data_IF_987136998818
#
_entry.id   IF_987136998818
#
_cell.length_a   1.000
_cell.length_b   1.000
_cell.length_c   1.000
_cell.angle_alpha   90.00
_cell.angle_beta   90.00
_cell.angle_gamma   90.00
#
_symmetry.space_group_name_H-M   'P 1'
#
loop_
_entity.id
_entity.type
_entity.pdbx_description
1 polymer ?
#
# COMPACT_ATOMS: atom_id res chain seq x y z
N UNK A 1 11.83 48.35 47.63
CA UNK A 1 10.99 47.72 46.62
C UNK A 1 11.40 47.16 45.44
N UNK A 2 11.48 45.82 45.27
CA UNK A 2 11.86 45.48 44.35
C UNK A 2 10.70 45.19 42.59
N UNK A 3 12.10 45.20 41.83
CA UNK A 3 11.40 45.63 40.32
C UNK A 3 11.74 44.31 39.95
N UNK A 4 11.10 43.52 39.22
CA UNK A 4 11.69 42.47 38.68
C UNK A 4 11.90 42.82 37.29
N UNK A 5 13.19 41.74 36.31
CA UNK A 5 13.31 42.15 34.82
C UNK A 5 12.01 41.21 33.95
N UNK A 6 11.49 42.00 32.63
CA UNK A 6 11.50 41.60 31.71
C UNK A 6 11.80 40.23 31.12
N UNK A 7 11.61 39.01 31.38
CA UNK A 7 11.97 37.97 30.21
C UNK A 7 11.45 38.02 29.47
N UNK A 8 11.07 37.96 28.22
CA UNK A 8 10.66 38.19 26.97
C UNK A 8 10.22 36.53 26.99
N UNK A 9 9.49 35.55 27.33
CA UNK A 9 9.34 34.36 27.11
C UNK A 9 8.46 34.23 25.95
N UNK A 10 9.44 33.71 25.11
CA UNK A 10 8.87 33.13 23.24
C UNK A 10 7.40 32.39 23.67
N UNK A 11 6.55 32.67 22.81
CA UNK A 11 5.00 31.48 23.03
C UNK A 11 5.35 30.36 22.65
N UNK A 12 4.72 29.82 22.51
CA UNK A 12 4.71 27.60 22.43
C UNK A 12 4.16 28.08 20.87
N UNK A 13 4.95 27.11 20.21
CA UNK A 13 4.05 27.35 18.48
C UNK A 13 3.20 26.14 18.87
N UNK A 14 1.90 27.08 18.55
CA UNK A 14 0.67 25.83 18.15
C UNK A 14 0.82 25.39 17.18
N UNK A 15 0.73 24.15 17.98
CA UNK A 15 0.69 22.54 16.52
C UNK A 15 -0.50 22.49 15.91
N UNK A 16 -0.78 22.77 14.78
CA UNK A 16 -1.78 22.80 13.73
C UNK A 16 -2.14 21.99 13.06
N UNK A 17 -2.14 20.37 13.52
CA UNK A 17 -2.46 19.66 13.44
C UNK A 17 -3.28 18.44 14.25
N UNK A 18 -3.77 19.11 14.37
CA UNK A 18 -5.45 18.25 15.03
C UNK A 18 -6.75 18.69 14.78
N UNK A 19 -7.35 17.50 13.45
CA UNK A 19 -8.07 17.92 13.17
C UNK A 19 -9.87 17.53 13.60
N UNK A 20 -10.96 18.06 13.61
CA UNK A 20 -12.06 18.07 14.59
C UNK A 20 -12.22 16.51 14.32
N UNK A 21 -12.51 15.94 15.82
CA UNK A 21 -12.85 15.03 16.19
C UNK A 21 -14.52 15.27 16.33
N UNK A 22 -15.20 14.96 15.16
CA UNK A 22 -16.87 14.64 15.40
C UNK A 22 -17.05 14.13 14.22
N UNK A 23 -17.84 12.62 14.48
CA UNK A 23 -18.04 11.97 13.13
C UNK A 23 -18.80 10.75 13.92
N UNK A 24 -18.90 10.16 14.56
CA UNK A 24 -19.48 9.22 15.02
C UNK A 24 -21.33 9.09 15.04
N UNK A 25 -21.42 8.20 13.46
CA UNK A 25 -22.55 7.51 13.18
C UNK A 25 -22.21 6.52 11.68
N UNK A 26 -22.54 5.68 11.82
CA UNK A 26 -23.19 4.33 10.76
C UNK A 26 -22.21 3.67 10.67
N UNK A 27 -21.03 2.53 11.19
CA UNK A 27 -21.12 1.46 10.46
C UNK A 27 -22.17 0.51 11.43
N UNK A 28 -22.79 -0.29 10.33
CA UNK A 28 -23.74 -1.53 9.95
C UNK A 28 -22.66 -2.14 11.02
N UNK A 29 -23.81 -2.69 12.03
CA UNK A 29 -23.29 -3.73 12.72
C UNK A 29 -23.61 -5.10 11.94
N UNK A 30 -22.79 -5.34 11.38
CA UNK A 30 -23.14 -7.04 10.61
C UNK A 30 -22.63 -7.66 12.22
N UNK A 31 -23.67 -7.95 12.79
CA UNK A 31 -23.62 -8.91 14.60
C UNK A 31 -22.93 -10.13 13.87
N UNK A 32 -21.78 -10.09 14.29
CA UNK A 32 -20.88 -11.39 14.33
C UNK A 32 -22.05 -12.29 15.70
N UNK A 33 -22.87 -13.08 15.74
CA UNK A 33 -23.52 -13.88 16.36
C UNK A 33 -22.80 -15.01 16.88
N UNK A 34 -22.05 -14.23 17.71
CA UNK A 34 -21.04 -15.07 18.50
C UNK A 34 -21.83 -16.44 19.16
N UNK A 35 -22.00 -17.64 18.89
CA UNK A 35 -22.31 -18.78 19.48
C UNK A 35 -22.36 -18.31 20.62
N UNK A 36 -23.84 -19.02 21.68
CA UNK A 36 -23.97 -18.49 23.12
C UNK A 36 -23.36 -20.22 23.20
N UNK A 37 -21.81 -20.73 23.54
CA UNK A 37 -21.46 -21.56 24.18
C UNK A 37 -21.31 -21.42 25.58
N UNK A 38 -21.73 -22.68 26.11
CA UNK A 38 -21.76 -22.58 27.77
C UNK A 38 -20.50 -22.64 28.49
N UNK A 39 -20.33 -21.72 29.19
CA UNK A 39 -18.85 -21.62 29.70
C UNK A 39 -17.93 -23.02 30.45
N UNK A 40 -18.83 -23.58 30.50
CA UNK A 40 -18.77 -24.84 31.36
C UNK A 40 -17.91 -26.00 30.25
N UNK A 41 -18.10 -25.83 29.25
CA UNK A 41 -17.79 -26.67 28.15
C UNK A 41 -16.36 -25.92 27.33
N UNK A 42 -15.81 -25.16 27.58
CA UNK A 42 -14.92 -24.13 26.51
C UNK A 42 -13.23 -24.64 27.61
N UNK A 43 -12.49 -25.72 26.61
CA UNK A 43 -11.18 -26.29 26.85
C UNK A 43 -10.41 -25.46 25.70
N UNK A 44 -9.51 -24.71 26.49
CA UNK A 44 -8.26 -23.98 25.94
C UNK A 44 -8.15 -22.74 26.57
N UNK A 45 -6.93 -22.26 26.75
CA UNK A 45 -6.88 -20.50 27.38
C UNK A 45 -7.34 -19.54 26.15
N UNK A 46 -7.74 -18.09 26.86
CA UNK A 46 -7.82 -17.34 26.03
C UNK A 46 -6.33 -16.63 25.64
N UNK A 47 -6.65 -15.86 24.61
CA UNK A 47 -5.59 -15.15 24.31
C UNK A 47 -5.25 -13.74 25.26
N UNK A 48 -6.25 -13.60 25.84
CA UNK A 48 -6.08 -12.75 27.15
C UNK A 48 -5.27 -13.47 28.63
N UNK A 49 -5.53 -14.59 29.00
CA UNK A 49 -5.12 -15.40 29.81
C UNK A 49 -3.72 -15.47 29.31
N UNK A 50 -3.25 -15.70 28.29
CA UNK A 50 -2.09 -16.46 27.85
C UNK A 50 -1.23 -15.20 27.29
N UNK A 51 -1.61 -13.85 27.01
CA UNK A 51 -0.81 -12.69 26.62
C UNK A 51 -1.02 -11.55 28.06
N UNK A 52 -1.93 -11.56 28.77
CA UNK A 52 -2.06 -10.20 29.29
C UNK A 52 -1.93 -10.52 31.43
N UNK A 53 -1.58 -11.73 31.75
CA UNK A 53 -1.59 -12.36 32.93
C UNK A 53 0.03 -11.96 33.63
N UNK A 54 -0.34 -11.01 34.60
CA UNK A 54 0.45 -9.92 35.02
C UNK A 54 1.71 -10.95 35.75
N UNK A 55 1.12 -12.27 35.91
CA UNK A 55 1.62 -13.32 36.89
C UNK A 55 2.70 -13.21 36.43
N UNK A 56 3.13 -13.69 35.26
CA UNK A 56 3.48 -14.64 34.17
C UNK A 56 4.03 -13.59 33.12
N UNK A 57 4.26 -13.01 33.06
CA UNK A 57 5.51 -11.99 31.94
C UNK A 57 6.59 -12.83 31.23
N UNK A 58 5.90 -13.86 30.56
CA UNK A 58 6.59 -14.89 29.71
C UNK A 58 6.53 -14.30 27.83
N UNK A 59 7.86 -14.59 27.58
CA UNK A 59 7.15 -14.14 25.83
C UNK A 59 7.46 -15.40 25.29
N UNK A 60 6.11 -15.26 24.66
CA UNK A 60 5.75 -16.48 23.84
C UNK A 60 6.17 -16.09 22.24
N UNK A 61 6.58 -17.40 21.22
CA UNK A 61 6.80 -17.47 20.08
C UNK A 61 5.80 -17.77 18.91
N UNK A 62 5.98 -18.45 18.23
CA UNK A 62 4.69 -18.58 17.30
C UNK A 62 4.70 -20.21 17.48
N UNK A 63 6.20 -20.53 17.77
CA UNK A 63 6.00 -22.69 18.12
C UNK A 63 5.59 -22.63 19.47
N UNK A 64 5.34 -22.06 20.04
CA UNK A 64 5.10 -22.55 21.74
C UNK A 64 3.59 -21.95 21.84
N UNK A 65 2.95 -21.91 20.72
CA UNK A 65 1.23 -21.93 21.13
C UNK A 65 0.89 -21.98 19.86
N UNK A 66 -0.28 -23.42 19.61
CA UNK A 66 -1.27 -23.73 18.88
C UNK A 66 -2.77 -23.13 19.32
N UNK A 67 -3.68 -23.07 17.66
CA UNK A 67 -4.96 -22.72 17.79
C UNK A 67 -5.58 -24.02 18.35
N UNK A 68 -6.61 -23.93 18.99
CA UNK A 68 -7.23 -25.32 18.96
C UNK A 68 -8.62 -24.71 17.47
N UNK A 69 -8.71 -26.00 16.91
CA UNK A 69 -9.41 -26.44 15.57
C UNK A 69 -11.14 -26.00 16.63
N UNK A 70 -12.12 -25.27 15.78
CA UNK A 70 -13.53 -24.66 15.90
C UNK A 70 -14.33 -25.31 14.54
N UNK A 71 -15.34 -25.30 14.85
CA UNK A 71 -16.61 -25.97 13.83
C UNK A 71 -16.50 -25.37 12.98
N UNK A 72 -16.76 -25.83 11.59
CA UNK A 72 -16.56 -25.44 10.37
C UNK A 72 -18.02 -25.35 9.58
N UNK A 73 -18.28 -24.80 8.72
CA UNK A 73 -19.87 -25.07 8.27
C UNK A 73 -20.08 -23.75 6.82
N UNK A 74 -18.30 -23.85 6.37
CA UNK A 74 -18.29 -23.67 5.00
C UNK A 74 -16.67 -24.05 4.10
N UNK A 75 -17.02 -23.20 2.69
CA UNK A 75 -15.94 -23.73 2.36
C UNK A 75 -14.79 -23.19 2.32
N UNK A 76 -13.53 -23.37 1.95
CA UNK A 76 -12.00 -22.80 2.02
C UNK A 76 -11.69 -21.73 1.19
N UNK A 77 -12.78 -21.55 0.09
CA UNK A 77 -12.48 -20.48 -0.47
C UNK A 77 -13.69 -19.03 -0.58
N UNK A 78 -14.42 -19.44 0.68
CA UNK A 78 -15.50 -18.49 1.58
C UNK A 78 -14.16 -17.56 2.51
N UNK A 79 -13.57 -17.69 2.30
CA UNK A 79 -12.45 -17.41 3.52
C UNK A 79 -12.11 -16.13 3.49
N UNK A 80 -12.50 -14.87 3.99
CA UNK A 80 -11.88 -13.83 3.59
C UNK A 80 -10.42 -13.12 4.10
N UNK A 81 -9.33 -12.92 3.47
CA UNK A 81 -8.46 -12.79 3.53
C UNK A 81 -7.99 -10.80 3.64
N UNK A 82 -9.37 -10.76 3.52
CA UNK A 82 -9.17 -8.89 3.48
C UNK A 82 -8.56 -8.27 4.04
N UNK A 83 -7.52 -7.48 4.05
CA UNK A 83 -6.82 -6.95 5.82
C UNK A 83 -6.19 -5.55 5.40
N UNK A 84 -6.16 -4.66 6.41
CA UNK A 84 -5.98 -3.21 7.07
C UNK A 84 -4.56 -3.50 7.59
N UNK A 85 -3.62 -2.99 5.87
CA UNK A 85 -2.27 -2.35 6.39
C UNK A 85 -2.45 -1.07 6.89
N UNK A 86 -2.84 0.08 6.62
CA UNK A 86 -3.32 1.16 7.27
C UNK A 86 -4.21 1.36 7.71
N UNK A 87 -5.24 2.72 8.15
CA UNK A 87 -6.72 3.19 8.40
C UNK A 87 -7.44 3.51 7.15
N UNK A 88 -6.60 3.47 6.28
CA UNK A 88 -7.35 3.66 4.62
C UNK A 88 -7.03 3.06 3.81
N UNK A 89 -6.04 1.84 3.37
CA UNK A 89 -5.82 0.97 3.00
C UNK A 89 -5.97 -0.64 2.80
N UNK A 90 -6.47 -0.88 2.28
CA UNK A 90 -6.98 -2.73 2.53
C UNK A 90 -6.45 -2.90 1.47
N UNK A 91 -6.05 -4.26 1.68
CA UNK A 91 -5.38 -5.51 0.96
C UNK A 91 -6.45 -6.92 0.57
N UNK A 92 -5.99 -7.39 -0.27
CA UNK A 92 -6.98 -8.55 -0.48
C UNK A 92 -6.22 -10.03 -0.21
N UNK A 93 -4.97 -9.75 0.46
CA UNK A 93 -4.13 -10.72 0.42
C UNK A 93 -3.11 -10.30 1.79
N UNK A 94 -2.98 -10.53 2.77
CA UNK A 94 -2.63 -9.62 3.88
C UNK A 94 -0.57 -9.96 4.06
N UNK A 95 -0.18 -10.10 2.63
CA UNK A 95 1.27 -10.48 2.33
C UNK A 95 1.89 -9.35 1.77
N UNK A 96 3.25 -8.62 3.06
CA UNK A 96 3.74 -7.37 2.34
C UNK A 96 5.02 -7.85 1.90
N UNK A 97 6.04 -7.19 1.01
CA UNK A 97 7.14 -7.48 1.01
C UNK A 97 8.36 -6.95 1.96
N UNK A 98 9.33 -7.29 2.64
CA UNK A 98 10.45 -6.82 3.15
C UNK A 98 10.64 -5.50 2.45
N UNK A 99 11.11 -3.92 3.50
CA UNK A 99 11.70 -2.90 2.17
C UNK A 99 13.58 -3.13 2.78
N UNK A 100 13.66 -4.29 1.88
CA UNK A 100 15.21 -5.00 1.52
C UNK A 100 15.63 -4.49 0.65
N UNK A 101 16.78 -4.21 -0.27
CA UNK A 101 17.35 -3.97 -1.33
C UNK A 101 17.49 -5.80 -2.42
N UNK A 102 18.08 -5.89 -1.41
CA UNK A 102 17.50 -8.23 -1.61
C UNK A 102 16.40 -8.60 -1.89
N UNK A 103 15.23 -7.68 -1.94
CA UNK A 103 13.58 -8.26 -1.81
C UNK A 103 13.14 -7.53 -2.72
N UNK A 104 13.08 -5.88 -2.74
CA UNK A 104 11.77 -5.69 -2.90
C UNK A 104 12.41 -3.95 -3.87
N UNK A 105 12.27 -4.35 -5.40
CA UNK A 105 12.16 -3.34 -6.35
C UNK A 105 11.02 -3.23 -6.68
N UNK A 106 11.33 -2.32 -8.06
CA UNK A 106 9.93 -2.41 -8.74
C UNK A 106 9.25 -3.63 -9.16
N UNK A 107 10.26 -4.46 -9.91
CA UNK A 107 9.87 -5.80 -10.40
C UNK A 107 8.73 -6.50 -9.29
N UNK A 108 9.44 -6.53 -8.04
CA UNK A 108 8.87 -7.49 -6.73
C UNK A 108 7.54 -6.20 -5.95
N UNK A 109 7.63 -5.24 -6.34
CA UNK A 109 6.27 -4.31 -6.24
C UNK A 109 5.45 -4.89 -7.19
N UNK A 110 5.70 -4.41 -8.23
CA UNK A 110 4.36 -4.85 -9.16
C UNK A 110 3.84 -6.33 -9.20
N UNK A 111 4.68 -7.37 -8.85
CA UNK A 111 4.31 -8.63 -8.58
C UNK A 111 3.66 -8.54 -7.63
N UNK A 112 3.53 -7.87 -6.38
CA UNK A 112 3.10 -8.19 -5.02
C UNK A 112 1.59 -7.69 -5.20
N UNK A 113 1.69 -6.54 -5.61
CA UNK A 113 0.53 -5.26 -6.44
C UNK A 113 -0.44 -6.62 -6.91
N UNK A 114 0.03 -7.27 -8.33
CA UNK A 114 -0.73 -7.42 -9.05
C UNK A 114 -1.54 -8.97 -7.87
N UNK A 115 -0.51 -9.76 -7.68
CA UNK A 115 -1.53 -10.63 -6.31
C UNK A 115 -2.48 -10.40 -5.29
N UNK A 116 -2.84 -8.88 -5.17
CA UNK A 116 -3.18 -8.40 -4.25
C UNK A 116 -2.82 -7.83 -2.70
N UNK A 117 -1.46 -8.44 -3.08
CA UNK A 117 -0.75 -7.51 -1.43
C UNK A 117 -0.13 -6.28 -1.90
N UNK A 118 1.13 -6.35 -0.82
CA UNK A 118 1.91 -4.76 -1.22
C UNK A 118 3.42 -5.25 -1.36
N UNK A 119 3.88 -4.37 -1.74
CA UNK A 119 5.49 -4.03 -1.89
C UNK A 119 5.82 -3.06 -1.23
N UNK A 120 6.91 -2.93 -0.45
CA UNK A 120 7.63 -1.62 0.00
C UNK A 120 9.33 -1.92 -0.51
N UNK A 121 9.47 -0.35 -1.38
CA UNK A 121 10.21 -0.28 -1.77
C UNK A 121 11.79 0.06 -0.79
N UNK A 122 12.76 -0.29 -1.02
CA UNK A 122 13.66 -0.25 0.14
C UNK A 122 14.55 1.50 0.25
N UNK A 123 15.52 1.91 1.40
CA UNK A 123 15.49 3.03 1.16
C UNK A 123 16.98 2.78 0.65
N UNK A 124 17.69 1.87 0.31
CA UNK A 124 19.13 1.99 0.36
C UNK A 124 19.25 2.34 -0.79
N UNK A 125 18.97 3.11 -1.60
CA UNK A 125 19.60 4.20 -2.54
C UNK A 125 19.29 5.58 -2.48
N UNK A 126 19.52 6.32 -3.78
CA UNK A 126 19.40 8.21 -3.91
C UNK A 126 17.99 7.85 -3.56
N UNK A 127 17.40 8.79 -3.36
CA UNK A 127 15.81 9.48 -3.47
C UNK A 127 15.19 9.56 -4.68
N UNK A 128 16.24 10.26 -6.11
CA UNK A 128 16.03 10.59 -7.18
C UNK A 128 15.45 8.93 -7.59
N UNK A 129 16.56 7.82 -7.25
CA UNK A 129 16.48 6.46 -7.80
C UNK A 129 15.14 5.66 -7.28
N UNK A 130 14.92 5.66 -6.14
CA UNK A 130 13.77 5.80 -5.27
C UNK A 130 12.69 6.18 -6.25
N UNK A 131 12.52 7.28 -6.34
CA UNK A 131 11.46 7.90 -6.94
C UNK A 131 11.27 7.26 -8.61
N UNK A 132 12.51 7.05 -9.05
CA UNK A 132 12.09 6.15 -10.45
C UNK A 132 11.36 4.97 -10.31
N UNK A 133 11.79 4.19 -9.37
CA UNK A 133 11.30 2.79 -9.15
C UNK A 133 9.96 2.81 -8.48
N UNK A 134 9.39 3.96 -7.51
CA UNK A 134 7.85 4.08 -7.32
C UNK A 134 7.08 4.57 -8.69
N UNK A 135 7.71 5.34 -9.33
CA UNK A 135 6.81 5.99 -10.94
C UNK A 135 7.16 4.24 -12.05
N UNK A 136 8.15 3.76 -11.83
CA UNK A 136 7.72 2.36 -12.87
C UNK A 136 6.73 1.48 -12.27
N UNK A 137 6.30 1.20 -10.92
CA UNK A 137 5.43 0.49 -9.88
C UNK A 137 3.88 1.30 -10.63
N UNK A 138 4.04 2.60 -10.32
CA UNK A 138 2.82 3.11 -10.60
C UNK A 138 2.18 3.79 -11.83
N UNK A 139 3.03 3.51 -12.58
CA UNK A 139 2.69 3.53 -14.28
C UNK A 139 2.59 2.21 -14.84
N UNK A 140 2.91 0.51 -14.16
CA UNK A 140 2.81 -0.32 -14.66
C UNK A 140 1.33 -1.03 -14.97
N UNK A 141 0.02 -0.11 -14.12
CA UNK A 141 -1.39 -0.64 -14.74
C UNK A 141 -1.83 0.99 -14.09
N UNK A 142 -2.09 1.73 -15.44
CA UNK A 142 -2.96 2.63 -14.99
C UNK A 142 -4.00 2.90 -15.90
N UNK A 143 -5.42 2.77 -15.53
CA UNK A 143 -6.81 2.83 -15.94
C UNK A 143 -6.64 3.91 -16.95
N UNK A 144 -6.73 5.21 -16.93
CA UNK A 144 -6.08 6.13 -17.82
C UNK A 144 -4.74 7.07 -17.49
N UNK A 145 -4.09 7.33 -18.62
CA UNK A 145 -3.02 7.27 -19.43
C UNK A 145 -3.05 9.23 -19.07
N UNK A 146 -2.50 9.75 -18.37
CA UNK A 146 -2.85 11.22 -18.12
C UNK A 146 -1.77 11.69 -18.86
N UNK A 147 -0.48 11.44 -18.98
CA UNK A 147 0.91 11.76 -19.68
C UNK A 147 1.24 10.70 -20.45
N UNK A 148 0.81 10.66 -21.52
CA UNK A 148 1.55 9.53 -22.47
C UNK A 148 3.05 10.26 -23.24
N UNK A 149 3.89 9.30 -23.46
CA UNK A 149 4.68 9.37 -24.91
C UNK A 149 4.29 9.88 -25.73
N UNK A 150 4.03 11.15 -26.67
CA UNK A 150 4.05 11.38 -27.67
C UNK A 150 5.05 11.30 -28.69
N UNK A 151 4.91 11.20 -29.84
CA UNK A 151 6.14 11.43 -31.01
C UNK A 151 5.77 12.94 -31.99
N UNK A 152 6.65 13.23 -32.24
CA UNK A 152 6.29 13.75 -33.82
C UNK A 152 6.51 13.22 -35.15
N UNK A 153 5.77 13.41 -36.26
CA UNK A 153 5.65 13.12 -37.53
C UNK A 153 7.00 13.01 -38.15
N UNK A 154 8.14 13.53 -37.68
CA UNK A 154 9.08 13.69 -38.24
C UNK A 154 9.91 12.60 -37.62
N UNK A 155 10.53 11.96 -36.46
CA UNK A 155 10.89 11.25 -35.80
C UNK A 155 11.44 9.44 -36.61
N UNK A 156 12.28 9.53 -36.48
CA UNK A 156 12.60 8.36 -36.75
C UNK A 156 12.22 7.03 -36.37
N UNK A 157 12.15 6.04 -37.58
CA UNK A 157 11.96 4.84 -36.79
C UNK A 157 12.69 3.88 -35.75
N UNK A 158 14.09 4.27 -35.84
CA UNK A 158 15.58 3.90 -35.25
C UNK A 158 14.84 4.46 -33.99
N UNK A 159 14.89 6.26 -33.48
CA UNK A 159 14.75 6.66 -32.16
C UNK A 159 13.17 5.61 -31.65
N UNK A 160 12.39 5.23 -32.78
CA UNK A 160 10.99 4.65 -32.20
C UNK A 160 11.50 3.40 -31.62
N UNK A 161 12.59 2.87 -32.08
CA UNK A 161 12.86 1.17 -31.62
C UNK A 161 13.85 1.65 -30.27
N UNK A 162 14.39 2.96 -29.98
CA UNK A 162 14.56 2.73 -28.84
C UNK A 162 14.08 3.42 -27.97
N UNK A 163 13.04 4.17 -28.23
CA UNK A 163 11.63 4.73 -27.47
C UNK A 163 11.29 2.98 -26.62
N UNK A 164 10.93 2.42 -27.45
CA UNK A 164 9.88 0.97 -27.39
C UNK A 164 10.98 0.30 -26.36
N UNK A 165 12.30 0.49 -26.41
CA UNK A 165 13.05 -0.68 -25.37
C UNK A 165 13.59 0.28 -23.83
N UNK A 166 13.15 1.62 -24.20
CA UNK A 166 13.47 2.46 -22.64
C UNK A 166 12.00 2.17 -22.27
N UNK A 167 10.82 2.62 -22.52
CA UNK A 167 9.65 2.79 -22.37
C UNK A 167 8.64 1.22 -22.04
N UNK A 168 9.31 0.14 -22.43
CA UNK A 168 8.97 -1.30 -22.69
C UNK A 168 7.21 -1.13 -22.85
N UNK A 169 6.68 -0.31 -23.90
CA UNK A 169 5.65 -0.64 -24.62
C UNK A 169 5.59 -0.22 -25.91
N UNK A 170 4.66 -0.53 -26.73
CA UNK A 170 4.53 -0.58 -28.15
C UNK A 170 3.94 0.40 -28.36
N UNK A 171 2.57 1.11 -28.47
CA UNK A 171 1.93 2.09 -28.60
C UNK A 171 2.47 3.52 -28.21
N UNK A 172 2.53 4.58 -29.66
CA UNK A 172 2.53 5.98 -29.42
C UNK A 172 1.85 6.61 -30.38
N UNK A 173 1.31 7.08 -29.28
CA UNK A 173 0.33 8.42 -30.24
C UNK A 173 1.12 9.78 -30.80
N UNK A 174 0.94 9.89 -32.32
CA UNK A 174 1.83 10.63 -32.80
C UNK A 174 1.05 11.89 -32.70
N UNK A 175 1.42 13.13 -32.37
CA UNK A 175 1.17 14.60 -32.06
C UNK A 175 1.99 15.60 -32.73
N UNK A 176 1.68 16.40 -33.49
CA UNK A 176 2.15 17.62 -34.10
C UNK A 176 3.38 18.37 -34.10
N UNK A 177 3.40 18.68 -32.80
CA UNK A 177 4.39 18.93 -31.66
C UNK A 177 4.81 18.01 -31.12
N UNK A 178 4.54 16.70 -30.77
CA UNK A 178 5.22 15.59 -30.27
C UNK A 178 5.05 15.85 -28.69
N UNK A 179 4.19 16.59 -28.16
CA UNK A 179 3.77 16.85 -26.63
C UNK A 179 2.34 16.48 -26.91
N UNK A 180 1.70 16.20 -25.56
CA UNK A 180 0.51 15.90 -24.92
C UNK A 180 -0.11 17.23 -25.18
N UNK A 181 -1.20 17.47 -25.38
CA UNK A 181 -2.14 18.38 -26.19
C UNK A 181 -2.22 18.78 -26.80
N UNK A 182 -1.66 18.32 -28.05
CA UNK A 182 -1.03 18.79 -29.31
C UNK A 182 -2.38 18.19 -30.14
N UNK A 183 -2.22 18.52 -31.49
CA UNK A 183 -3.27 18.24 -32.39
C UNK A 183 -2.82 16.64 -32.65
N UNK A 184 -3.46 15.51 -32.63
CA UNK A 184 -3.72 14.00 -32.23
C UNK A 184 -3.65 14.35 -34.23
N UNK A 185 -2.56 13.44 -34.92
CA UNK A 185 -2.29 12.90 -35.71
C UNK A 185 -2.37 11.32 -36.20
N UNK A 186 -2.56 10.87 -35.06
CA UNK A 186 -2.43 9.39 -35.42
C UNK A 186 -1.76 8.28 -34.26
N UNK A 187 -1.74 6.97 -34.78
CA UNK A 187 -0.80 6.09 -33.12
C UNK A 187 -0.44 5.32 -34.37
N UNK A 188 1.15 4.62 -33.88
CA UNK A 188 2.15 3.50 -34.14
C UNK A 188 1.80 2.83 -33.28
N UNK A 189 1.68 1.55 -33.55
CA UNK A 189 1.52 0.61 -32.90
C UNK A 189 2.72 -0.74 -33.18
N UNK A 190 2.97 -1.87 -32.45
CA UNK A 190 3.92 -3.20 -32.92
C UNK A 190 4.09 -3.73 -34.23
N UNK A 191 2.42 -3.35 -34.58
CA UNK A 191 2.03 -4.10 -36.24
C UNK A 191 2.63 -3.32 -37.38
N UNK A 192 2.81 -2.02 -37.16
CA UNK A 192 2.98 -0.66 -38.27
C UNK A 192 4.62 -1.32 -38.35
#
# INVERSE_FOLDING_TARGET
AAMPSQTEVAAPRQDRSRSPRNGRAEQQKVAAVAPQVDDELLDGHSAEDIFKNPSNRVGYTYDDIICLPGHINFGVHDVCLDSHVTKKIKLRVPIVSSPMDTVTESKMAIAMALEGGLGVIHTNMPCEAQAAEVSKVKKYRSGFIMDPVCIKPTTTLSDLEAMRRKCGYTGFAVTEDGNMGSRLMGLVTKRD
#
